data_IF_980523905554
#
_entry.id   IF_980523905554
#
_cell.length_a   1.000
_cell.length_b   1.000
_cell.length_c   1.000
_cell.angle_alpha   90.00
_cell.angle_beta   90.00
_cell.angle_gamma   90.00
#
_symmetry.space_group_name_H-M   'P 1'
#
loop_
_entity.id
_entity.type
_entity.pdbx_description
1 polymer ?
#
# COMPACT_ATOMS: atom_id res chain seq x y z
N UNK A 1 39.49 5.41 -36.34
CA UNK A 1 40.03 5.16 -35.32
C UNK A 1 39.64 5.58 -34.12
N UNK A 2 38.05 6.25 -33.94
CA UNK A 2 37.65 6.88 -33.21
C UNK A 2 36.63 6.97 -31.91
N UNK A 3 36.35 5.57 -32.16
CA UNK A 3 34.96 5.57 -31.10
C UNK A 3 35.23 4.59 -29.97
N UNK A 4 36.50 4.44 -29.51
CA UNK A 4 36.16 3.61 -28.01
C UNK A 4 36.40 3.96 -27.01
N UNK A 5 36.39 5.45 -27.24
CA UNK A 5 36.71 6.04 -25.55
C UNK A 5 35.17 6.81 -25.01
N UNK A 6 34.35 6.84 -25.99
CA UNK A 6 32.84 7.04 -24.96
C UNK A 6 32.24 5.93 -24.07
N UNK A 7 32.42 4.99 -25.26
CA UNK A 7 31.76 3.67 -24.64
C UNK A 7 32.40 3.20 -23.27
N UNK A 8 34.15 3.07 -23.73
CA UNK A 8 34.64 2.90 -22.19
C UNK A 8 34.39 3.93 -21.00
N UNK A 9 34.17 5.02 -21.34
CA UNK A 9 33.59 5.99 -20.69
C UNK A 9 32.30 5.92 -19.68
N UNK A 10 31.22 5.30 -20.52
CA UNK A 10 30.12 4.70 -20.42
C UNK A 10 30.27 3.47 -19.57
N UNK A 11 30.66 2.49 -20.01
CA UNK A 11 31.08 1.23 -19.03
C UNK A 11 31.58 1.10 -17.63
N UNK A 12 32.59 2.36 -17.72
CA UNK A 12 33.11 2.80 -16.63
C UNK A 12 32.34 3.42 -15.20
N UNK A 13 31.75 4.27 -15.82
CA UNK A 13 30.49 4.80 -15.48
C UNK A 13 29.21 3.74 -14.63
N UNK A 14 28.74 3.12 -15.43
CA UNK A 14 27.70 2.17 -15.34
C UNK A 14 28.71 1.62 -13.76
N UNK A 15 29.51 0.48 -14.49
CA UNK A 15 29.89 -0.13 -13.09
C UNK A 15 30.39 0.66 -11.85
N UNK A 16 30.79 1.69 -11.45
CA UNK A 16 30.68 2.26 -10.28
C UNK A 16 29.57 2.81 -10.12
N UNK A 17 28.51 2.89 -10.67
CA UNK A 17 26.94 3.22 -10.32
C UNK A 17 26.36 1.80 -10.10
N UNK A 18 26.95 0.45 -10.37
CA UNK A 18 26.37 -0.77 -9.97
C UNK A 18 27.11 -1.10 -8.65
N UNK A 19 28.31 -0.93 -8.32
CA UNK A 19 29.22 -0.93 -6.98
C UNK A 19 28.52 -0.18 -6.02
N UNK A 20 28.51 1.43 -5.88
CA UNK A 20 27.18 2.29 -5.49
C UNK A 20 26.28 1.74 -4.84
N UNK A 21 25.41 1.16 -5.88
CA UNK A 21 23.79 1.26 -5.45
C UNK A 21 23.80 -0.67 -4.46
N UNK A 22 24.98 -0.93 -5.19
CA UNK A 22 24.87 -2.27 -4.38
C UNK A 22 25.63 -2.32 -2.58
N UNK A 23 26.43 -1.43 -2.73
CA UNK A 23 26.87 -0.78 -1.25
C UNK A 23 25.89 -0.30 -0.26
N UNK A 24 24.98 0.71 -1.31
CA UNK A 24 24.00 1.30 -0.35
C UNK A 24 22.38 0.16 -0.32
N UNK A 25 22.58 -0.55 -0.78
CA UNK A 25 21.15 -1.99 -0.85
C UNK A 25 22.48 -2.93 0.60
N UNK A 26 23.26 -3.01 0.62
CA UNK A 26 24.04 -3.96 1.75
C UNK A 26 23.52 -3.52 2.89
N UNK A 27 24.30 -1.65 2.73
CA UNK A 27 24.01 -0.69 4.12
C UNK A 27 22.23 -1.15 4.96
N UNK A 28 21.65 -1.13 3.15
CA UNK A 28 20.30 -1.33 3.72
C UNK A 28 19.31 -2.33 4.25
N UNK A 29 20.34 -3.57 3.65
CA UNK A 29 19.86 -4.73 4.57
C UNK A 29 20.37 -5.11 5.87
N UNK A 30 21.39 -4.13 5.75
CA UNK A 30 22.21 -4.59 7.07
C UNK A 30 21.22 -3.49 8.53
N UNK A 31 20.69 -2.57 8.12
CA UNK A 31 19.81 -1.77 8.95
C UNK A 31 18.63 -1.56 9.29
N UNK A 32 17.40 -2.33 7.77
CA UNK A 32 16.62 -2.60 8.03
C UNK A 32 16.08 -3.77 8.18
N UNK A 33 17.36 -5.06 7.84
CA UNK A 33 16.90 -6.51 7.75
C UNK A 33 16.51 -6.49 6.04
N UNK A 34 16.82 -7.85 5.97
CA UNK A 34 15.88 -8.36 4.61
C UNK A 34 14.64 -9.31 4.95
N UNK A 35 13.46 -8.65 4.63
CA UNK A 35 12.29 -9.51 5.01
C UNK A 35 12.67 -10.52 3.20
N UNK A 36 12.26 -11.84 3.28
CA UNK A 36 12.33 -12.67 2.29
C UNK A 36 10.46 -12.52 2.16
N UNK A 37 10.51 -11.81 0.84
CA UNK A 37 8.81 -11.66 1.00
C UNK A 37 8.20 -12.82 -0.34
N UNK A 38 7.75 -14.07 0.96
CA UNK A 38 7.14 -14.94 0.15
C UNK A 38 5.86 -14.86 -0.01
N UNK A 39 4.99 -14.79 -1.14
CA UNK A 39 4.03 -15.26 -2.04
C UNK A 39 3.18 -16.15 -0.88
N UNK A 40 2.51 -15.94 0.34
CA UNK A 40 1.74 -17.06 1.13
C UNK A 40 0.98 -17.49 0.83
N UNK A 41 -0.16 -16.59 -0.10
CA UNK A 41 -1.53 -16.33 -0.84
C UNK A 41 -1.46 -15.28 -2.28
N UNK A 42 -2.54 -15.43 -2.68
CA UNK A 42 -2.99 -14.74 -3.60
C UNK A 42 -5.05 -14.95 -3.50
N UNK A 43 -5.32 -13.74 -3.00
CA UNK A 43 -6.89 -13.83 -3.40
C UNK A 43 -7.07 -12.72 -4.02
N UNK A 44 -8.83 -12.93 -4.30
CA UNK A 44 -9.00 -11.21 -4.93
C UNK A 44 -10.19 -10.79 -4.42
N UNK A 45 -10.27 -9.39 -4.06
CA UNK A 45 -10.56 -8.55 -3.32
C UNK A 45 -11.58 -8.17 -4.63
N UNK A 46 -12.81 -8.37 -4.34
CA UNK A 46 -14.04 -7.52 -5.02
C UNK A 46 -14.52 -6.40 -4.11
N UNK A 47 -14.61 -5.29 -4.77
CA UNK A 47 -15.84 -3.66 -4.10
C UNK A 47 -16.67 -3.97 -5.01
N UNK A 48 -17.64 -3.19 -4.68
CA UNK A 48 -18.62 -3.00 -5.17
C UNK A 48 -19.04 -2.26 -6.18
N UNK A 49 -17.98 -1.39 -6.28
CA UNK A 49 -17.34 -0.56 -7.75
C UNK A 49 -16.36 -0.59 -8.42
N UNK A 50 -16.00 0.00 -9.24
CA UNK A 50 -15.18 -0.30 -10.03
C UNK A 50 -14.27 1.04 -9.29
N UNK A 51 -12.67 -0.06 -8.91
CA UNK A 51 -11.31 0.78 -8.11
C UNK A 51 -10.45 0.38 -8.57
N UNK A 52 -9.70 1.37 -8.35
CA UNK A 52 -8.03 0.80 -8.87
C UNK A 52 -7.66 1.00 -7.44
N UNK A 53 -6.91 -0.23 -7.08
CA UNK A 53 -5.59 -0.67 -5.83
C UNK A 53 -4.93 0.49 -5.58
N UNK A 54 -4.89 1.05 -4.69
CA UNK A 54 -3.93 2.04 -3.73
C UNK A 54 -2.39 1.51 -3.21
N UNK A 55 -3.06 0.87 -1.87
CA UNK A 55 -2.32 0.35 -1.24
C UNK A 55 -2.65 -0.45 -0.17
N UNK A 56 -1.67 -1.73 0.31
CA UNK A 56 -2.32 -2.91 1.34
C UNK A 56 -1.34 -2.79 2.46
N UNK A 57 -1.95 -3.00 3.45
CA UNK A 57 -1.07 -2.46 4.82
C UNK A 57 -1.71 -3.61 5.85
N UNK A 58 -0.69 -4.71 6.25
CA UNK A 58 -1.12 -5.68 7.62
C UNK A 58 -0.99 -4.86 9.07
N UNK A 59 -2.15 -4.67 9.83
CA UNK A 59 -1.91 -3.94 11.34
C UNK A 59 -2.29 -4.71 11.96
N UNK A 60 -1.67 -5.65 12.67
CA UNK A 60 -2.04 -6.70 13.91
C UNK A 60 -2.48 -7.76 12.24
N UNK A 61 -4.48 -8.26 13.19
CA UNK A 61 -4.92 -9.18 12.48
C UNK A 61 -5.64 -8.81 11.25
N UNK A 62 -5.54 -7.25 10.83
CA UNK A 62 -6.35 -7.18 10.06
C UNK A 62 -5.32 -6.38 8.73
N UNK A 63 -6.22 -6.59 7.41
CA UNK A 63 -5.40 -5.97 6.53
C UNK A 63 -6.08 -4.54 6.02
N UNK A 64 -5.49 -3.78 5.87
CA UNK A 64 -6.08 -2.63 5.45
C UNK A 64 -5.68 -2.19 4.18
N UNK A 65 -7.05 -2.01 3.18
CA UNK A 65 -6.62 -2.13 2.07
C UNK A 65 -7.23 -0.13 1.45
N UNK A 66 -6.63 0.25 0.81
CA UNK A 66 -6.45 1.23 0.21
C UNK A 66 -6.71 1.53 -1.16
N UNK A 67 -7.89 1.79 -2.07
CA UNK A 67 -8.36 1.46 -3.22
C UNK A 67 -9.25 3.33 -3.80
N UNK A 68 -8.90 3.78 -4.71
CA UNK A 68 -9.43 4.63 -5.25
C UNK A 68 -11.12 4.18 -6.35
N UNK A 69 -12.13 3.92 -5.49
CA UNK A 69 -13.28 4.20 -6.52
C UNK A 69 -13.66 5.35 -7.61
N UNK A 70 -13.74 4.50 -9.25
CA UNK A 70 -14.17 5.80 -10.00
C UNK A 70 -15.53 6.17 -10.08
N UNK A 71 -16.16 6.48 -9.76
CA UNK A 71 -17.54 7.02 -9.89
C UNK A 71 -18.59 7.61 -10.49
N UNK A 72 -17.33 8.25 -12.06
CA UNK A 72 -17.90 8.73 -12.75
C UNK A 72 -17.54 10.50 -12.25
N UNK A 73 -18.78 11.14 -12.43
CA UNK A 73 -18.77 12.36 -12.08
C UNK A 73 -19.11 12.94 -10.76
N UNK A 74 -19.50 11.91 -9.47
CA UNK A 74 -19.52 11.81 -8.26
C UNK A 74 -17.88 11.42 -7.52
N UNK A 75 -17.47 12.29 -6.24
CA UNK A 75 -16.41 12.28 -5.90
C UNK A 75 -16.64 11.17 -4.89
N UNK A 76 -15.88 10.16 -4.47
CA UNK A 76 -15.96 9.38 -3.44
C UNK A 76 -16.51 10.29 -2.18
N UNK A 77 -17.16 9.73 -1.11
CA UNK A 77 -17.64 10.93 -0.24
C UNK A 77 -17.66 10.13 1.06
N UNK A 78 -17.16 8.79 1.63
CA UNK A 78 -17.41 7.96 2.62
C UNK A 78 -15.96 7.25 2.40
N UNK A 79 -15.59 6.87 4.40
CA UNK A 79 -14.60 6.46 4.52
C UNK A 79 -14.62 5.20 3.51
N UNK A 80 -15.64 3.96 3.37
CA UNK A 80 -16.27 3.15 2.97
C UNK A 80 -15.93 2.99 1.21
N UNK A 81 -15.69 4.22 0.68
CA UNK A 81 -15.22 4.38 -0.46
C UNK A 81 -13.76 4.28 -0.94
N UNK A 82 -13.16 4.41 0.08
CA UNK A 82 -11.49 4.18 -0.07
C UNK A 82 -10.94 3.69 0.74
N UNK A 83 -11.30 3.53 1.78
CA UNK A 83 -10.95 2.47 2.66
C UNK A 83 -11.89 1.55 2.98
N UNK A 84 -11.10 -0.25 2.94
CA UNK A 84 -11.80 -1.51 3.78
C UNK A 84 -10.83 -2.23 4.40
N UNK A 85 -11.12 -2.84 5.62
CA UNK A 85 -10.42 -3.44 6.35
C UNK A 85 -10.91 -5.06 6.45
N UNK A 86 -10.10 -5.77 5.86
CA UNK A 86 -9.91 -7.05 5.89
C UNK A 86 -9.64 -7.86 7.23
N UNK A 87 -9.81 -9.56 7.50
CA UNK A 87 -9.17 -10.19 8.10
C UNK A 87 -8.51 -11.49 7.31
N UNK A 88 -7.68 -11.84 6.92
CA UNK A 88 -7.60 -13.20 6.48
C UNK A 88 -7.49 -14.27 7.58
N UNK A 89 -8.56 -15.18 6.34
CA UNK A 89 -8.91 -16.67 6.91
C UNK A 89 -7.85 -17.68 6.60
N UNK A 90 -7.15 -18.11 7.69
CA UNK A 90 -6.36 -19.32 7.38
C UNK A 90 -7.09 -20.51 6.71
N UNK A 91 -6.71 -21.14 5.65
CA UNK A 91 -7.24 -22.55 5.31
C UNK A 91 -7.24 -23.45 6.12
N UNK A 92 -8.07 -24.37 6.45
CA UNK A 92 -8.62 -25.11 7.43
C UNK A 92 -8.70 -27.16 6.67
N UNK A 93 -7.62 -27.34 7.23
CA UNK A 93 -7.55 -28.50 6.32
C UNK A 93 -8.10 -29.35 5.23
N UNK A 94 -7.97 -29.22 3.96
CA UNK A 94 -8.62 -29.46 3.05
C UNK A 94 -8.53 -28.33 1.92
N UNK A 95 -8.86 -27.05 2.23
CA UNK A 95 -8.20 -26.07 1.40
C UNK A 95 -7.31 -25.29 1.06
N UNK A 96 -7.05 -24.91 -0.06
CA UNK A 96 -5.61 -24.40 -0.60
C UNK A 96 -5.56 -22.69 -0.64
N UNK A 97 -6.73 -22.37 -0.03
CA UNK A 97 -6.97 -20.90 -0.67
C UNK A 97 -7.55 -19.93 0.77
N UNK A 98 -6.22 -19.22 1.09
CA UNK A 98 -6.58 -18.06 1.62
C UNK A 98 -7.74 -16.56 1.51
N UNK A 99 -8.63 -17.06 2.46
CA UNK A 99 -9.88 -16.07 1.73
C UNK A 99 -9.62 -14.46 2.80
N UNK A 100 -10.43 -13.43 2.63
CA UNK A 100 -10.69 -12.56 2.92
C UNK A 100 -11.84 -12.28 3.05
N UNK A 101 -12.30 -12.27 4.73
CA UNK A 101 -13.43 -11.67 5.46
C UNK A 101 -13.23 -9.95 5.34
N UNK A 102 -14.36 -9.21 4.80
CA UNK A 102 -14.43 -8.00 5.32
C UNK A 102 -15.18 -7.57 6.61
N UNK A 103 -14.14 -6.53 7.31
CA UNK A 103 -14.75 -6.45 8.44
C UNK A 103 -15.12 -4.89 8.50
N UNK A 104 -16.57 -4.68 9.47
CA UNK A 104 -17.28 -3.38 9.50
C UNK A 104 -16.36 -2.55 9.92
N UNK A 105 -16.31 -1.28 9.98
CA UNK A 105 -15.31 -0.22 10.41
C UNK A 105 -16.41 0.33 11.64
N UNK A 106 -17.00 -0.49 12.28
CA UNK A 106 -17.77 0.48 13.53
C UNK A 106 -16.80 0.11 14.53
N UNK A 107 -16.29 0.47 15.39
CA UNK A 107 -15.65 0.33 16.85
C UNK A 107 -14.47 0.70 16.71
N UNK A 108 -13.48 1.07 15.32
CA UNK A 108 -11.72 0.98 14.62
C UNK A 108 -11.95 2.53 15.08
N UNK A 109 -10.52 3.13 15.02
CA UNK A 109 -10.21 4.60 14.73
C UNK A 109 -10.85 5.55 13.31
N UNK A 110 -11.54 4.75 12.34
CA UNK A 110 -11.43 4.69 11.63
C UNK A 110 -13.33 5.33 11.61
N UNK A 111 -13.93 4.95 12.29
CA UNK A 111 -15.34 5.31 12.53
C UNK A 111 -15.29 6.52 13.48
N UNK A 112 -14.54 6.78 14.23
CA UNK A 112 -14.56 7.90 15.62
C UNK A 112 -14.41 9.63 15.22
N UNK A 113 -14.36 9.69 13.52
CA UNK A 113 -14.11 10.92 13.33
C UNK A 113 -14.71 11.43 11.87
N UNK A 114 -15.98 10.79 11.18
CA UNK A 114 -16.96 12.08 10.62
C UNK A 114 -18.48 12.19 10.73
N UNK A 115 -18.54 13.36 11.50
CA UNK A 115 -19.85 13.96 11.91
C UNK A 115 -20.52 14.07 10.16
N UNK A 116 -21.18 12.82 9.97
CA UNK A 116 -22.18 13.03 8.64
C UNK A 116 -23.36 14.05 8.52
N UNK A 117 -22.57 15.45 8.39
CA UNK A 117 -23.47 16.62 8.13
C UNK A 117 -22.58 17.42 7.27
N UNK A 118 -23.05 18.09 6.10
CA UNK A 118 -22.18 18.90 5.36
C UNK A 118 -21.66 19.96 5.97
N UNK A 119 -20.31 20.21 6.23
CA UNK A 119 -19.68 20.92 6.76
C UNK A 119 -18.49 21.11 6.21
N UNK A 120 -18.09 21.88 5.16
CA UNK A 120 -16.59 22.03 4.37
C UNK A 120 -15.74 22.22 5.41
N UNK A 121 -14.98 21.25 5.75
CA UNK A 121 -13.68 21.97 6.64
C UNK A 121 -12.17 21.30 5.81
N UNK A 122 -11.98 22.88 6.20
CA UNK A 122 -10.36 22.51 5.69
C UNK A 122 -9.57 21.47 6.03
N UNK A 123 -8.61 20.83 4.85
CA UNK A 123 -7.71 20.28 5.49
C UNK A 123 -6.71 20.42 6.88
N UNK A 124 -6.41 21.89 6.81
CA UNK A 124 -5.91 22.71 7.80
C UNK A 124 -6.31 22.53 9.20
N UNK A 125 -7.74 22.42 9.21
CA UNK A 125 -8.16 22.44 10.75
C UNK A 125 -8.15 21.04 11.48
N UNK A 126 -7.93 19.81 11.32
CA UNK A 126 -7.71 18.69 11.81
C UNK A 126 -6.56 18.59 12.88
N UNK A 127 -5.05 18.94 11.89
CA UNK A 127 -3.57 19.83 12.48
C UNK A 127 -3.65 20.40 14.00
N UNK A 128 -4.29 21.33 14.02
CA UNK A 128 -4.47 22.66 14.61
C UNK A 128 -5.01 22.01 16.11
N UNK A 129 -5.84 21.08 16.36
CA UNK A 129 -6.70 20.82 17.79
C UNK A 129 -5.59 18.73 18.54
N UNK A 130 -4.68 18.65 17.64
CA UNK A 130 -3.76 17.98 18.73
C UNK A 130 -2.08 18.83 18.02
N UNK A 131 -2.03 19.95 19.04
CA UNK A 131 -0.79 20.12 19.73
C UNK A 131 -0.85 20.60 21.10
#
# INVERSE_FOLDING_TARGET
MLTSSSKKRLIEQGARLEQQTATLNTARLEEFGSTQMQVIARTRIRTEHNCVAQDMVQVGEYLLFGYNVFMGLKRASNVKDVLSLYRLIEPVESEEEYQLEEVDLTGTFFWVKMPLSKTSMSCTDIISKRA
#
